data_IF_440243489338
#
_entry.id   IF_440243489338
#
_cell.length_a   1.000
_cell.length_b   1.000
_cell.length_c   1.000
_cell.angle_alpha   90.00
_cell.angle_beta   90.00
_cell.angle_gamma   90.00
#
_symmetry.space_group_name_H-M   'P 1'
#
loop_
_entity.id
_entity.type
_entity.pdbx_description
1 polymer ?
#
# COMPACT_ATOMS: atom_id res chain seq x y z
N UNK A 1 6.34 -14.45 1.56
CA UNK A 1 5.41 -13.63 1.61
C UNK A 1 5.36 -12.29 0.40
N UNK A 2 4.94 -11.99 0.44
CA UNK A 2 4.94 -10.57 -0.79
C UNK A 2 4.16 -9.83 -0.46
N UNK A 3 4.17 -8.18 -0.64
CA UNK A 3 3.19 -6.95 -0.34
C UNK A 3 2.38 -6.67 -1.26
N UNK A 4 1.06 -6.29 -1.38
CA UNK A 4 0.15 -6.13 -2.58
C UNK A 4 -0.70 -4.59 -2.03
N UNK A 5 -0.71 -4.13 -2.99
CA UNK A 5 -1.56 -2.67 -2.83
C UNK A 5 -2.73 -2.76 -3.71
N UNK A 6 -3.70 -2.61 -2.86
CA UNK A 6 -5.23 -2.58 -4.41
C UNK A 6 -5.45 -0.99 -5.17
N UNK A 7 -5.61 -1.30 -6.45
CA UNK A 7 -6.02 -0.15 -6.99
C UNK A 7 -7.39 -0.10 -7.56
N UNK A 8 -8.43 0.62 -7.40
CA UNK A 8 -9.31 0.57 -7.82
C UNK A 8 -9.28 0.44 -9.89
N UNK A 9 -9.98 -0.07 -10.15
CA UNK A 9 -10.00 -0.38 -11.60
C UNK A 9 -11.92 -0.11 -12.50
N UNK A 10 -11.56 0.10 -13.19
CA UNK A 10 -12.79 0.33 -14.25
C UNK A 10 -13.45 -0.66 -14.76
N UNK A 11 -14.66 -0.78 -15.23
CA UNK A 11 -15.19 -1.46 -15.73
C UNK A 11 -14.59 -1.73 -17.86
N UNK A 12 -14.09 -1.15 -17.93
CA UNK A 12 -13.15 -0.77 -19.07
C UNK A 12 -11.78 -1.72 -19.51
N UNK A 13 -11.55 -1.80 -18.20
CA UNK A 13 -10.12 -2.42 -18.20
C UNK A 13 -10.60 -4.41 -17.94
N UNK A 14 -11.55 -4.38 -17.22
CA UNK A 14 -12.17 -6.13 -17.00
C UNK A 14 -13.76 -5.73 -16.99
N UNK A 15 -14.28 -6.98 -17.50
CA UNK A 15 -15.43 -7.37 -17.57
C UNK A 15 -15.81 -8.80 -17.60
N UNK A 16 -17.01 -9.24 -16.30
CA UNK A 16 -17.18 -10.72 -16.71
C UNK A 16 -16.16 -11.42 -15.76
N UNK A 17 -15.35 -10.62 -15.17
CA UNK A 17 -13.56 -11.36 -14.28
C UNK A 17 -12.68 -11.02 -15.72
N UNK A 18 -12.57 -10.67 -16.62
CA UNK A 18 -11.98 -11.08 -17.68
C UNK A 18 -11.17 -10.06 -18.14
N UNK A 19 -9.87 -9.64 -18.32
CA UNK A 19 -9.37 -8.35 -18.87
C UNK A 19 -9.82 -8.10 -20.38
N UNK A 20 -10.33 -6.60 -20.60
CA UNK A 20 -11.21 -6.33 -22.10
C UNK A 20 -9.64 -6.10 -22.86
N UNK A 21 -9.20 -5.38 -22.61
CA UNK A 21 -7.75 -5.03 -23.49
C UNK A 21 -6.70 -5.92 -24.24
N UNK A 22 -5.94 -6.05 -25.70
CA UNK A 22 -4.67 -6.56 -25.57
C UNK A 22 -3.86 -5.56 -25.92
N UNK A 23 -3.78 -4.35 -25.61
CA UNK A 23 -2.48 -3.25 -25.85
C UNK A 23 -1.66 -3.54 -24.49
N UNK A 24 -1.34 -4.06 -23.57
CA UNK A 24 -0.20 -3.84 -22.64
C UNK A 24 0.89 -3.63 -23.29
N UNK A 25 1.11 -3.30 -24.37
CA UNK A 25 2.62 -3.60 -24.98
C UNK A 25 3.65 -3.51 -24.47
N UNK A 26 3.84 -3.64 -22.90
CA UNK A 26 4.88 -3.41 -22.30
C UNK A 26 4.72 -4.60 -21.02
N UNK A 27 3.56 -5.13 -20.76
CA UNK A 27 3.05 -6.47 -19.67
C UNK A 27 2.56 -7.45 -20.24
N UNK A 28 2.79 -8.68 -20.64
CA UNK A 28 2.52 -9.66 -21.07
C UNK A 28 1.79 -10.67 -20.63
N UNK A 29 0.04 -10.73 -20.21
CA UNK A 29 -0.44 -11.51 -19.75
C UNK A 29 -0.33 -12.88 -20.01
N UNK A 30 0.20 -13.92 -18.94
CA UNK A 30 1.03 -15.18 -19.67
C UNK A 30 0.11 -16.02 -18.36
N UNK A 31 -0.43 -15.93 -17.21
CA UNK A 31 -1.63 -16.77 -16.78
C UNK A 31 -2.54 -15.88 -15.57
N UNK A 32 -3.98 -16.82 -15.73
CA UNK A 32 -5.11 -16.60 -15.66
C UNK A 32 -6.01 -17.77 -14.88
N UNK A 33 -6.39 -17.21 -13.81
CA UNK A 33 -6.67 -18.46 -12.48
C UNK A 33 -7.74 -18.03 -11.88
N UNK A 34 -9.36 -18.67 -12.02
CA UNK A 34 -9.90 -17.84 -11.50
C UNK A 34 -10.29 -18.73 -9.99
N UNK A 35 -10.00 -18.10 -8.92
CA UNK A 35 -10.15 -18.58 -7.58
C UNK A 35 -11.04 -18.76 -6.90
N UNK A 36 -12.28 -17.50 -6.82
CA UNK A 36 -13.59 -17.73 -6.24
C UNK A 36 -14.66 -16.70 -7.62
N UNK A 37 -15.56 -17.03 -7.03
CA UNK A 37 -16.48 -16.39 -7.97
C UNK A 37 -16.21 -14.72 -7.78
N UNK A 38 -15.37 -13.87 -6.52
CA UNK A 38 -15.69 -12.50 -6.65
C UNK A 38 -13.84 -12.68 -6.99
N UNK A 39 -12.85 -13.50 -7.27
CA UNK A 39 -11.71 -13.46 -7.16
C UNK A 39 -10.95 -14.07 -8.33
N UNK A 40 -9.87 -13.55 -8.93
CA UNK A 40 -8.83 -13.91 -9.79
C UNK A 40 -7.38 -13.33 -9.97
N UNK A 41 -6.70 -14.72 -9.97
CA UNK A 41 -5.49 -14.50 -10.38
C UNK A 41 -5.11 -14.29 -11.38
N UNK A 42 -4.03 -12.75 -11.85
CA UNK A 42 -3.15 -12.96 -13.30
C UNK A 42 -1.99 -12.26 -12.87
N UNK A 43 -1.35 -13.12 -13.63
CA UNK A 43 0.32 -13.43 -13.85
C UNK A 43 0.45 -12.33 -15.09
N UNK A 44 0.93 -11.34 -14.93
CA UNK A 44 1.72 -10.87 -15.58
C UNK A 44 3.41 -10.63 -16.12
N UNK A 45 3.49 -10.51 -17.20
CA UNK A 45 4.80 -10.60 -17.41
C UNK A 45 5.66 -9.58 -18.18
N UNK A 46 6.97 -8.86 -17.50
CA UNK A 46 7.74 -7.95 -18.34
C UNK A 46 9.41 -8.62 -18.09
N UNK A 47 9.94 -8.40 -18.75
CA UNK A 47 11.43 -8.78 -19.22
C UNK A 47 11.69 -9.72 -18.42
N UNK A 48 10.94 -10.78 -18.57
CA UNK A 48 11.00 -11.90 -17.52
C UNK A 48 10.90 -12.09 -16.04
N UNK A 49 10.00 -10.92 -15.74
CA UNK A 49 9.70 -10.90 -14.19
C UNK A 49 8.11 -10.91 -13.92
N UNK A 50 7.69 -11.89 -13.55
CA UNK A 50 6.09 -12.18 -12.68
C UNK A 50 5.60 -10.95 -12.19
N UNK A 51 4.91 -10.49 -12.20
CA UNK A 51 3.74 -9.68 -11.70
C UNK A 51 2.72 -10.33 -11.50
N UNK A 52 2.73 -10.27 -10.17
CA UNK A 52 0.78 -11.46 -9.35
C UNK A 52 0.00 -9.79 -9.21
N UNK A 53 -1.32 -10.32 -9.76
CA UNK A 53 -2.23 -9.37 -9.41
C UNK A 53 -3.20 -10.14 -9.21
N UNK A 54 -3.69 -9.98 -8.25
CA UNK A 54 -5.55 -10.28 -8.07
C UNK A 54 -6.73 -9.66 -8.04
N UNK A 55 -7.66 -9.90 -8.71
CA UNK A 55 -9.18 -9.23 -9.22
C UNK A 55 -10.13 -9.22 -8.33
N UNK A 56 -10.53 -8.83 -7.56
CA UNK A 56 -11.55 -8.85 -6.23
C UNK A 56 -12.54 -7.78 -7.17
N UNK A 57 -13.62 -8.64 -7.13
CA UNK A 57 -14.90 -8.07 -7.44
C UNK A 57 -15.79 -8.52 -6.09
N UNK A 58 -16.20 -7.03 -5.58
CA UNK A 58 -17.06 -6.85 -4.42
C UNK A 58 -18.60 -6.96 -4.31
N UNK A 59 -19.46 -6.95 -5.41
CA UNK A 59 -20.96 -7.22 -5.76
C UNK A 59 -21.36 -7.87 -7.31
N UNK A 60 -22.08 -8.46 -7.40
CA UNK A 60 -22.44 -9.18 -8.18
C UNK A 60 -22.74 -8.01 -9.58
N UNK A 61 -22.70 -7.05 -8.95
CA UNK A 61 -23.38 -6.19 -10.42
C UNK A 61 -21.34 -5.59 -10.78
N UNK A 62 -21.28 -5.86 -10.22
CA UNK A 62 -19.26 -5.64 -10.49
C UNK A 62 -19.09 -4.04 -10.37
N UNK A 63 -20.15 -3.36 -9.45
CA UNK A 63 -20.06 -2.14 -9.28
C UNK A 63 -18.87 -1.30 -8.55
N UNK A 64 -17.80 -2.01 -7.44
CA UNK A 64 -16.87 -2.15 -6.74
C UNK A 64 -15.80 -3.27 -7.02
N UNK A 65 -14.83 -2.74 -7.53
CA UNK A 65 -13.53 -3.45 -7.95
C UNK A 65 -12.35 -3.02 -7.89
N UNK A 66 -11.21 -4.12 -7.35
CA UNK A 66 -9.96 -3.94 -6.98
C UNK A 66 -8.75 -4.94 -7.96
N UNK A 67 -7.91 -4.28 -8.21
CA UNK A 67 -6.70 -5.03 -8.46
C UNK A 67 -5.79 -4.75 -7.39
N UNK A 68 -5.63 -5.70 -6.66
CA UNK A 68 -4.34 -6.14 -5.63
C UNK A 68 -3.13 -6.36 -6.75
N UNK A 69 -1.97 -5.31 -6.58
CA UNK A 69 -0.62 -5.74 -7.46
C UNK A 69 0.50 -5.65 -6.50
N UNK A 70 1.25 -6.61 -6.87
CA UNK A 70 2.49 -7.22 -6.23
C UNK A 70 3.33 -5.78 -6.22
N UNK A 71 3.95 -5.47 -5.03
CA UNK A 71 4.59 -4.16 -5.06
C UNK A 71 6.58 -4.60 -5.85
N UNK A 72 6.56 -4.78 -6.76
CA UNK A 72 7.51 -4.41 -7.36
C UNK A 72 8.41 -3.81 -8.08
N UNK A 73 9.40 -3.54 -8.61
CA UNK A 73 10.26 -2.87 -9.41
C UNK A 73 9.27 -2.05 -10.90
N UNK A 74 8.51 -3.13 -11.05
CA UNK A 74 7.53 -2.27 -12.21
C UNK A 74 6.29 -1.75 -11.60
N UNK A 75 6.19 -2.17 -10.14
CA UNK A 75 4.59 -1.73 -9.81
C UNK A 75 3.91 -0.74 -10.09
N UNK A 76 4.86 1.13 -10.29
CA UNK A 76 4.46 2.27 -11.11
C UNK A 76 4.12 2.09 -12.23
N UNK A 77 4.58 1.34 -13.32
CA UNK A 77 4.71 1.30 -14.57
C UNK A 77 3.68 0.81 -14.85
N UNK A 78 3.34 -0.50 -14.28
CA UNK A 78 2.04 -1.64 -14.50
C UNK A 78 1.05 -0.78 -13.95
N UNK A 79 0.81 0.05 -12.95
CA UNK A 79 -0.91 0.35 -12.60
C UNK A 79 -1.02 1.77 -13.37
N UNK A 80 -0.38 2.22 -13.84
CA UNK A 80 -0.38 3.17 -15.15
C UNK A 80 -1.31 3.07 -16.28
N UNK A 81 -1.51 1.73 -16.49
CA UNK A 81 -1.99 1.53 -17.97
C UNK A 81 -3.65 1.32 -17.37
N UNK A 82 -3.62 1.31 -16.30
CA UNK A 82 -5.55 1.26 -15.31
C UNK A 82 -6.01 2.51 -15.62
N UNK A 83 -5.04 3.79 -15.54
CA UNK A 83 -5.45 4.81 -14.97
C UNK A 83 -5.38 5.51 -16.26
N UNK A 84 -7.11 5.72 -17.28
CA UNK A 84 -7.03 6.43 -18.36
C UNK A 84 -7.01 7.97 -18.15
N UNK A 85 -6.98 8.52 -16.89
CA UNK A 85 -7.58 9.88 -17.01
C UNK A 85 -6.64 10.29 -15.33
N UNK A 86 -5.72 11.04 -15.41
CA UNK A 86 -4.95 11.88 -14.14
C UNK A 86 -5.85 11.74 -13.08
N UNK A 87 -7.03 11.61 -12.18
CA UNK A 87 -7.92 12.37 -11.89
C UNK A 87 -8.76 11.00 -11.63
N UNK A 88 -9.09 10.31 -11.61
CA UNK A 88 -9.38 8.68 -11.30
C UNK A 88 -8.77 7.80 -10.08
N UNK A 89 -9.22 8.45 -9.00
CA UNK A 89 -8.76 7.28 -8.24
C UNK A 89 -7.73 6.47 -7.82
N UNK A 90 -6.51 6.31 -6.46
CA UNK A 90 -5.46 6.22 -6.27
C UNK A 90 -5.16 4.96 -5.58
N UNK A 91 -4.06 4.31 -5.50
CA UNK A 91 -3.76 3.57 -4.60
C UNK A 91 -4.35 3.51 -3.19
N UNK A 92 -5.25 2.49 -3.04
CA UNK A 92 -6.02 2.31 -1.60
C UNK A 92 -5.34 1.86 -0.67
N UNK A 93 -5.49 2.42 0.24
CA UNK A 93 -4.72 1.95 1.79
C UNK A 93 -4.91 1.01 1.62
N UNK A 94 -5.87 -0.11 1.32
CA UNK A 94 -5.47 -1.39 1.62
C UNK A 94 -4.22 -1.87 0.59
N UNK A 95 -3.35 -2.45 1.98
CA UNK A 95 -2.17 -3.16 1.54
C UNK A 95 -2.14 -4.64 2.88
N UNK A 96 -1.63 -5.64 1.48
CA UNK A 96 -2.08 -6.85 2.44
C UNK A 96 -0.33 -7.43 1.97
N UNK A 97 0.13 -8.15 2.83
CA UNK A 97 0.98 -9.61 2.47
C UNK A 97 0.59 -11.18 2.02
N UNK A 98 0.69 -11.08 0.93
CA UNK A 98 0.06 -12.21 -0.03
C UNK A 98 1.32 -13.42 0.08
N UNK A 99 1.02 -14.39 0.42
CA UNK A 99 1.74 -15.91 -0.02
C UNK A 99 1.05 -16.82 -1.02
N UNK A 100 1.96 -16.21 -2.68
CA UNK A 100 1.47 -16.63 -3.90
C UNK A 100 1.44 -17.81 -3.64
N UNK A 101 1.89 -18.53 -2.99
CA UNK A 101 2.56 -20.30 -2.92
C UNK A 101 1.07 -21.19 -2.39
N UNK A 102 0.21 -20.34 -1.59
CA UNK A 102 -1.00 -20.51 -1.39
C UNK A 102 -2.17 -20.25 -1.66
N UNK A 103 -2.76 -20.40 -2.81
CA UNK A 103 -3.73 -19.44 -3.43
C UNK A 103 -5.09 -19.25 -2.28
N UNK A 104 -5.29 -20.78 -1.91
CA UNK A 104 -6.10 -21.06 -0.84
C UNK A 104 -6.31 -19.82 0.04
N UNK A 105 -5.66 -19.35 0.66
CA UNK A 105 -5.36 -18.55 1.80
C UNK A 105 -5.67 -17.35 1.06
N UNK A 106 -5.79 -16.38 -0.13
CA UNK A 106 -5.95 -15.07 -0.71
C UNK A 106 -7.17 -15.05 -0.41
N UNK A 107 -7.98 -15.12 -0.96
CA UNK A 107 -9.15 -14.54 -0.63
C UNK A 107 -9.85 -14.04 0.42
N UNK A 108 -9.32 -15.37 1.83
CA UNK A 108 -9.76 -14.76 3.24
C UNK A 108 -9.01 -13.33 3.25
N UNK A 109 -7.51 -13.62 3.47
CA UNK A 109 -6.65 -11.77 3.82
C UNK A 109 -7.40 -10.89 2.84
N UNK A 110 -7.57 -11.14 1.60
CA UNK A 110 -8.29 -9.71 0.64
C UNK A 110 -9.64 -9.14 0.93
N UNK A 111 -10.81 -9.77 1.08
CA UNK A 111 -11.64 -9.97 1.77
C UNK A 111 -11.82 -9.27 3.19
N UNK A 112 -10.67 -9.80 4.03
CA UNK A 112 -11.12 -9.11 5.11
C UNK A 112 -10.33 -7.59 5.16
N UNK A 113 -9.20 -7.49 4.74
CA UNK A 113 -8.37 -5.74 3.92
C UNK A 113 -9.41 -5.09 3.62
N UNK A 114 -10.67 -5.93 2.29
CA UNK A 114 -11.67 -4.71 1.96
C UNK A 114 -12.72 -4.42 3.03
N UNK A 115 -13.13 -5.80 4.09
CA UNK A 115 -13.71 -5.40 4.90
C UNK A 115 -13.61 -3.82 5.69
N UNK A 116 -12.13 -4.52 6.01
CA UNK A 116 -11.37 -3.35 7.81
C UNK A 116 -11.14 -2.06 6.79
N UNK A 117 -10.92 -1.84 5.40
CA UNK A 117 -11.09 -0.56 4.86
C UNK A 117 -12.01 0.67 4.79
N UNK A 118 -13.27 0.15 5.45
CA UNK A 118 -14.39 1.09 5.41
C UNK A 118 -14.83 1.24 7.22
N UNK A 119 -14.81 2.83 7.85
CA UNK A 119 -15.16 3.04 8.70
C UNK A 119 -16.79 3.41 8.84
N UNK A 120 -17.36 2.75 9.57
CA UNK A 120 -18.52 2.88 9.50
C UNK A 120 -19.30 4.03 9.85
N UNK A 121 -20.26 4.88 9.68
CA UNK A 121 -20.98 5.74 10.32
C UNK A 121 -20.70 6.23 11.81
N UNK A 122 -20.56 5.15 12.54
CA UNK A 122 -20.34 5.33 13.97
C UNK A 122 -18.79 5.25 14.29
N UNK A 123 -17.91 4.52 13.89
CA UNK A 123 -16.81 4.75 13.64
C UNK A 123 -16.04 5.85 14.13
N UNK A 124 -14.72 6.16 14.66
CA UNK A 124 -14.28 7.77 15.11
C UNK A 124 -13.39 7.05 14.10
N UNK A 125 -13.19 8.20 12.76
CA UNK A 125 -11.90 8.12 12.07
C UNK A 125 -10.50 8.33 12.50
N UNK A 126 -9.61 7.92 12.47
CA UNK A 126 -8.26 7.82 13.53
C UNK A 126 -7.49 9.06 12.99
N UNK A 127 -7.61 10.03 14.12
CA UNK A 127 -6.96 11.23 13.77
C UNK A 127 -5.53 10.76 14.73
N UNK A 128 -4.25 11.59 14.04
CA UNK A 128 -3.20 11.73 14.77
C UNK A 128 -3.00 12.77 14.25
N UNK A 129 -1.72 13.80 15.24
CA UNK A 129 -0.80 14.39 15.03
C UNK A 129 0.86 14.56 15.57
N UNK A 130 1.52 13.87 14.01
CA UNK A 130 3.18 13.48 14.40
C UNK A 130 3.88 14.64 14.54
N UNK A 131 4.81 15.03 15.73
CA UNK A 131 5.50 15.90 15.66
C UNK A 131 6.96 15.55 16.31
N UNK A 132 7.54 15.46 14.67
CA UNK A 132 9.44 14.86 14.37
C UNK A 132 10.10 15.66 15.43
N UNK A 133 11.04 15.07 15.64
CA UNK A 133 12.08 15.50 16.86
C UNK A 133 12.62 16.56 16.23
N UNK A 134 12.65 17.99 17.05
CA UNK A 134 13.49 18.99 16.59
C UNK A 134 14.64 19.07 16.47
N UNK A 135 15.42 18.63 17.38
CA UNK A 135 17.04 18.51 17.25
C UNK A 135 17.41 17.81 18.45
N UNK A 136 18.89 17.53 18.71
CA UNK A 136 19.42 16.88 19.87
C UNK A 136 18.66 16.71 20.76
N UNK A 137 18.43 15.60 21.32
CA UNK A 137 18.28 15.87 22.64
C UNK A 137 16.95 16.20 22.72
N UNK A 138 15.95 16.85 21.81
CA UNK A 138 14.63 17.01 21.86
C UNK A 138 14.00 15.75 21.79
N UNK A 139 12.47 16.58 22.45
CA UNK A 139 11.39 15.26 22.85
C UNK A 139 10.37 15.19 21.09
N UNK A 140 9.65 14.37 20.78
CA UNK A 140 8.71 13.75 19.59
C UNK A 140 7.88 13.63 20.25
N UNK A 141 6.36 14.14 19.71
CA UNK A 141 4.89 13.65 20.59
C UNK A 141 4.41 13.22 19.05
N UNK A 142 3.34 12.22 19.61
CA UNK A 142 2.34 11.51 19.30
C UNK A 142 0.94 12.14 19.87
N UNK A 143 0.07 12.68 18.84
CA UNK A 143 -0.88 13.18 19.88
C UNK A 143 -2.42 12.36 19.04
N UNK A 144 -2.60 11.14 19.67
CA UNK A 144 -3.70 10.66 19.06
C UNK A 144 -5.02 10.03 19.12
N UNK A 145 -5.96 10.19 18.65
CA UNK A 145 -7.74 8.86 19.63
C UNK A 145 -7.05 7.47 19.56
N UNK A 146 -7.80 6.89 20.26
CA UNK A 146 -7.98 5.06 20.13
C UNK A 146 -7.82 5.17 18.97
N UNK A 147 -8.93 5.41 18.49
CA UNK A 147 -8.70 4.74 16.74
C UNK A 147 -7.32 4.61 16.08
N UNK A 148 -7.00 5.60 15.91
CA UNK A 148 -5.40 6.37 15.30
C UNK A 148 -4.34 5.12 16.15
N UNK A 149 -4.42 5.29 17.35
CA UNK A 149 -3.31 4.26 18.02
C UNK A 149 -3.12 2.63 18.19
N UNK A 150 -4.69 2.32 18.06
CA UNK A 150 -4.77 0.71 17.77
C UNK A 150 -4.14 0.28 16.24
N UNK A 151 -4.67 1.42 15.21
CA UNK A 151 -3.94 1.55 13.84
C UNK A 151 -3.05 1.41 13.41
N UNK A 152 -2.08 2.44 14.42
CA UNK A 152 -0.39 2.30 14.13
C UNK A 152 0.00 1.10 15.69
N UNK A 153 -0.23 0.54 16.18
CA UNK A 153 -0.18 -0.45 16.26
C UNK A 153 -0.05 -1.54 15.71
N UNK A 154 -1.17 -1.65 14.87
CA UNK A 154 -1.43 -3.10 13.82
C UNK A 154 -0.37 -2.60 13.03
N UNK A 155 -0.34 -1.74 12.33
CA UNK A 155 0.82 -1.27 11.30
C UNK A 155 2.64 -1.63 11.67
N UNK A 156 2.60 -1.12 13.11
CA UNK A 156 3.82 -1.58 14.29
C UNK A 156 3.86 -3.53 13.53
N UNK A 157 2.52 -3.66 13.99
CA UNK A 157 2.75 -5.44 14.32
C UNK A 157 3.15 -5.92 12.80
N UNK A 158 2.43 -5.43 12.15
CA UNK A 158 2.44 -5.82 10.55
C UNK A 158 4.37 -5.33 10.26
N UNK A 159 4.97 -4.51 10.16
CA UNK A 159 6.19 -4.35 10.01
C UNK A 159 6.99 -4.80 11.13
N UNK A 160 7.15 -4.78 12.03
CA UNK A 160 7.59 -6.16 12.86
C UNK A 160 7.38 -7.96 12.73
N UNK A 161 6.28 -8.00 11.73
CA UNK A 161 5.70 -9.58 11.00
C UNK A 161 7.21 -9.75 9.58
N UNK A 162 6.92 -8.27 9.18
CA UNK A 162 6.71 -8.36 7.19
C UNK A 162 8.15 -7.32 7.03
N UNK A 163 8.64 -6.67 7.89
CA UNK A 163 9.90 -5.37 7.50
C UNK A 163 9.16 -4.30 7.66
N UNK A 164 8.47 -3.76 6.68
CA UNK A 164 7.20 -2.77 6.31
C UNK A 164 6.19 -2.82 6.70
N UNK A 165 5.54 -1.64 6.93
CA UNK A 165 3.90 -1.58 6.88
C UNK A 165 3.88 -0.34 6.22
N UNK A 166 2.42 -0.13 6.06
CA UNK A 166 1.81 1.93 6.04
C UNK A 166 0.73 1.90 6.52
N UNK A 167 0.40 3.00 7.19
CA UNK A 167 -1.27 3.31 7.64
C UNK A 167 -1.71 4.50 7.03
N UNK A 168 -2.87 4.86 7.00
CA UNK A 168 -3.64 5.76 6.87
C UNK A 168 -3.66 6.16 8.20
N UNK A 169 -3.54 7.76 7.98
CA UNK A 169 -4.15 8.92 9.42
C UNK A 169 -4.60 10.12 8.99
N UNK A 170 -5.21 11.11 9.75
CA UNK A 170 -5.73 12.30 9.50
C UNK A 170 -5.47 13.85 10.55
N UNK A 171 -4.65 14.34 10.05
CA UNK A 171 -4.63 15.45 11.35
C UNK A 171 -6.28 15.86 12.09
N UNK A 172 -6.09 17.03 12.41
CA UNK A 172 -7.77 17.37 12.67
C UNK A 172 -8.29 18.38 11.46
N UNK A 173 -7.62 18.41 11.05
CA UNK A 173 -7.82 19.40 9.54
C UNK A 173 -8.83 18.42 8.49
N UNK A 174 -8.90 16.83 8.86
CA UNK A 174 -9.24 15.79 8.23
C UNK A 174 -8.16 15.50 6.33
N UNK A 175 -6.91 15.70 6.35
CA UNK A 175 -6.67 15.57 5.39
C UNK A 175 -5.19 14.38 5.49
N UNK A 176 -5.92 13.23 4.85
CA UNK A 176 -5.23 12.14 4.59
C UNK A 176 -3.55 12.25 4.49
N UNK A 177 -2.75 11.33 5.17
CA UNK A 177 -1.52 11.36 5.26
C UNK A 177 -1.25 9.56 5.46
N UNK A 178 -0.13 9.18 5.02
CA UNK A 178 0.39 7.95 4.77
C UNK A 178 1.34 8.02 5.85
N UNK A 179 1.44 7.51 6.87
CA UNK A 179 2.61 6.88 8.20
C UNK A 179 2.84 5.54 7.69
N UNK A 180 4.54 5.79 6.95
CA UNK A 180 5.31 4.40 6.68
C UNK A 180 5.94 3.35 7.55
N UNK A 181 6.43 2.86 7.72
CA UNK A 181 7.03 2.19 9.05
C UNK A 181 7.70 1.19 8.61
N UNK A 182 8.83 1.28 9.06
CA UNK A 182 10.06 0.44 8.66
C UNK A 182 10.32 -0.27 10.10
N UNK A 183 10.82 -1.72 9.86
CA UNK A 183 11.25 -2.57 10.88
C UNK A 183 12.71 -2.73 10.14
N UNK A 184 13.84 -2.84 10.84
CA UNK A 184 15.47 -3.00 10.44
C UNK A 184 15.91 -3.72 11.40
N UNK A 185 16.63 -4.58 11.05
CA UNK A 185 17.47 -5.41 11.93
C UNK A 185 18.69 -4.81 12.81
N UNK A 186 19.36 -5.82 13.31
CA UNK A 186 20.11 -5.36 14.91
C UNK A 186 21.38 -4.92 14.27
N UNK A 187 22.10 -5.33 13.23
CA UNK A 187 23.00 -4.86 12.23
C UNK A 187 22.66 -4.16 11.11
N UNK A 188 21.71 -2.98 11.04
CA UNK A 188 21.70 -2.28 10.45
C UNK A 188 22.13 -0.78 10.52
N UNK A 189 22.31 -0.29 9.25
CA UNK A 189 23.50 0.50 9.22
C UNK A 189 22.96 1.69 9.26
N UNK A 190 22.35 2.31 10.34
CA UNK A 190 21.88 4.21 10.76
C UNK A 190 22.93 5.15 9.50
N UNK A 191 23.77 4.87 9.50
CA UNK A 191 24.39 5.83 8.86
C UNK A 191 23.76 6.23 7.43
N UNK A 192 23.17 5.32 7.02
CA UNK A 192 22.33 5.09 5.51
C UNK A 192 20.97 5.87 5.37
N UNK A 193 20.52 6.23 6.72
CA UNK A 193 19.64 7.14 7.18
C UNK A 193 19.60 9.02 7.39
N UNK A 194 19.06 9.67 6.98
CA UNK A 194 18.99 10.67 7.59
C UNK A 194 18.61 11.42 9.10
N UNK A 195 19.19 11.58 9.20
CA UNK A 195 19.34 12.26 10.68
C UNK A 195 17.39 12.68 10.88
N UNK A 196 16.77 12.75 11.93
CA UNK A 196 15.62 12.78 11.87
C UNK A 196 15.25 14.46 12.42
N UNK A 197 16.01 15.59 12.38
CA UNK A 197 15.69 16.76 12.97
C UNK A 197 15.42 17.61 12.07
N UNK A 198 14.42 18.51 12.73
CA UNK A 198 13.84 19.16 11.57
C UNK A 198 13.47 20.40 12.03
N UNK A 199 14.30 21.34 12.39
CA UNK A 199 14.55 22.27 13.26
C UNK A 199 15.43 23.22 12.21
N UNK A 200 15.33 24.28 11.26
CA UNK A 200 16.17 24.57 10.07
C UNK A 200 16.94 25.43 10.93
N UNK A 201 16.74 26.23 11.77
CA UNK A 201 18.14 26.83 12.67
C UNK A 201 19.48 25.85 13.09
N UNK A 202 18.94 24.45 13.47
CA UNK A 202 20.41 23.71 13.62
C UNK A 202 20.88 22.57 12.72
N UNK A 203 19.72 22.78 11.46
CA UNK A 203 19.92 21.52 10.20
C UNK A 203 19.85 22.61 9.07
N UNK A 204 20.74 22.30 8.37
CA UNK A 204 21.03 23.62 6.94
C UNK A 204 20.22 22.70 5.74
N UNK A 205 20.04 21.23 6.31
CA UNK A 205 19.68 20.37 4.76
C UNK A 205 18.06 20.60 4.14
N UNK A 206 18.16 20.79 2.92
CA UNK A 206 16.57 20.62 2.08
C UNK A 206 15.61 20.29 2.48
N UNK A 207 16.14 18.44 3.04
CA UNK A 207 15.04 17.63 2.70
C UNK A 207 15.84 16.22 3.89
N UNK A 208 15.23 15.47 4.80
CA UNK A 208 15.56 14.29 5.26
C UNK A 208 14.72 13.51 4.19
N UNK A 209 15.32 11.91 4.18
CA UNK A 209 14.89 11.33 3.01
C UNK A 209 14.35 9.77 3.49
N UNK A 210 13.76 9.82 3.75
CA UNK A 210 13.83 7.98 5.06
C UNK A 210 13.41 7.32 4.18
N UNK A 211 12.47 7.59 2.94
CA UNK A 211 12.27 6.74 1.89
C UNK A 211 13.04 6.21 1.28
N UNK A 212 14.04 6.55 1.12
CA UNK A 212 15.55 5.75 0.90
C UNK A 212 15.60 4.14 1.42
N UNK A 213 15.37 4.03 2.90
CA UNK A 213 15.76 2.90 3.52
C UNK A 213 14.30 2.07 3.17
N UNK A 214 13.23 2.19 2.64
CA UNK A 214 12.36 1.75 2.32
C UNK A 214 12.61 0.49 1.27
N UNK A 215 12.08 -0.68 0.86
CA UNK A 215 12.13 -1.68 0.28
C UNK A 215 11.27 -2.09 -0.70
N UNK A 216 9.58 -2.39 0.43
CA UNK A 216 8.64 -3.02 -0.05
C UNK A 216 7.63 -1.44 -0.71
N UNK A 217 7.93 -0.65 -0.37
CA UNK A 217 7.24 0.31 -0.43
C UNK A 217 7.78 1.83 -1.30
N UNK A 218 9.48 1.62 -1.85
CA UNK A 218 10.73 1.83 -2.37
C UNK A 218 9.31 2.77 -3.60
N UNK A 219 8.70 2.02 -4.45
CA UNK A 219 7.90 2.50 -5.80
C UNK A 219 7.02 3.54 -5.41
N UNK A 220 6.12 3.14 -4.10
CA UNK A 220 5.21 4.40 -3.73
C UNK A 220 5.57 5.74 -3.69
N UNK A 221 7.03 5.45 -2.72
CA UNK A 221 7.90 6.84 -2.32
C UNK A 221 8.47 7.95 -3.22
N UNK A 222 8.34 7.13 -4.66
CA UNK A 222 9.24 7.69 -5.69
C UNK A 222 8.99 8.44 -6.37
#
# INVERSE_FOLDING_TARGET
MKLFTAIGVSHLSFSDGKLIKKKYRKFELTKTEKLTDSLYHFIFQKENMPIHSYYFIVDDLETERYLFVENNEYYKDFCKQFFRVPFMMPETDMDVYLDVHKPEEVYKQVNQVYRDHFYEEHESMPISHFFGQQEWHGNAYLIANRAALLELKDAIDTALLHGESRTVSFPSDGEGYYTYIKCVDEDFDWEQVDMPYHNPKYFSREEAEPYKSFTHYKNHLR
#
